data_IF_491238601588
#
_entry.id   IF_491238601588
#
_cell.length_a   1.000
_cell.length_b   1.000
_cell.length_c   1.000
_cell.angle_alpha   90.00
_cell.angle_beta   90.00
_cell.angle_gamma   90.00
#
_symmetry.space_group_name_H-M   'P 1'
#
loop_
_entity.id
_entity.type
_entity.pdbx_description
1 polymer ?
#
# COMPACT_ATOMS: atom_id res chain seq x y z
N UNK A 1 3.43 -22.58 13.94
CA UNK A 1 2.23 -22.62 14.30
C UNK A 1 1.40 -22.98 12.90
N UNK A 2 1.15 -24.26 11.94
CA UNK A 2 0.45 -23.95 10.57
C UNK A 2 -0.40 -25.26 10.69
N UNK A 3 -1.02 -24.78 9.74
CA UNK A 3 -2.32 -25.94 9.23
C UNK A 3 -1.33 -26.57 8.55
N UNK A 4 -2.22 -28.22 8.57
CA UNK A 4 -1.45 -29.29 8.06
C UNK A 4 -1.83 -30.23 7.10
N UNK A 5 -3.55 -29.90 7.27
CA UNK A 5 -4.98 -31.04 6.43
C UNK A 5 -5.14 -30.52 5.46
N UNK A 6 -4.33 -29.91 4.62
CA UNK A 6 -5.01 -29.28 2.80
C UNK A 6 -5.78 -29.98 2.09
N UNK A 7 -6.81 -30.83 2.89
CA UNK A 7 -8.26 -31.98 1.73
C UNK A 7 -9.10 -32.04 2.73
N UNK A 8 -9.44 -31.68 4.16
CA UNK A 8 -10.64 -31.23 4.49
C UNK A 8 -10.67 -30.37 5.52
N UNK A 9 -11.73 -29.73 5.01
CA UNK A 9 -12.26 -27.96 5.61
C UNK A 9 -13.13 -28.21 5.67
N UNK A 10 -13.98 -26.77 6.13
CA UNK A 10 -15.38 -26.55 5.60
C UNK A 10 -15.55 -24.91 6.36
N UNK A 11 -16.67 -24.65 5.87
CA UNK A 11 -17.01 -23.37 6.41
C UNK A 11 -17.42 -23.07 8.50
N UNK A 12 -16.47 -22.40 8.53
CA UNK A 12 -16.02 -22.19 10.00
C UNK A 12 -16.44 -20.74 10.70
N UNK A 13 -17.14 -20.51 11.61
CA UNK A 13 -17.33 -19.49 12.38
C UNK A 13 -16.60 -18.96 13.79
N UNK A 14 -15.31 -18.35 13.65
CA UNK A 14 -14.55 -18.15 14.70
C UNK A 14 -14.81 -16.83 15.24
N UNK A 15 -14.69 -16.73 16.34
CA UNK A 15 -14.98 -15.96 17.64
C UNK A 15 -14.78 -15.64 18.19
N UNK A 16 -13.15 -14.53 18.66
CA UNK A 16 -12.49 -14.42 19.86
C UNK A 16 -12.91 -13.32 20.40
N UNK A 17 -12.13 -13.03 21.23
CA UNK A 17 -12.49 -11.45 22.57
C UNK A 17 -11.58 -10.48 22.21
N UNK A 18 -11.13 -10.20 23.42
CA UNK A 18 -10.21 -9.01 23.83
C UNK A 18 -8.93 -9.18 23.90
N UNK A 19 -8.01 -8.89 23.22
CA UNK A 19 -6.29 -9.41 23.16
C UNK A 19 -5.40 -9.59 22.20
N UNK A 20 -4.75 -10.22 21.76
CA UNK A 20 -3.52 -10.24 20.95
C UNK A 20 -3.85 -11.56 20.76
N UNK A 21 -4.81 -11.84 19.56
CA UNK A 21 -5.35 -13.01 18.86
C UNK A 21 -4.70 -14.06 17.74
N UNK A 22 -4.26 -14.96 17.85
CA UNK A 22 -3.49 -15.93 16.16
C UNK A 22 -5.06 -16.34 16.00
N UNK A 23 -5.22 -15.98 14.52
CA UNK A 23 -6.17 -17.28 13.93
C UNK A 23 -5.70 -17.79 12.37
N UNK A 24 -5.86 -19.23 12.24
CA UNK A 24 -5.65 -19.78 11.10
C UNK A 24 -7.31 -19.96 10.77
N UNK A 25 -7.94 -19.52 9.58
CA UNK A 25 -9.15 -19.87 9.11
C UNK A 25 -9.25 -21.52 8.89
N UNK A 26 -8.25 -21.73 7.91
CA UNK A 26 -8.10 -23.31 7.37
C UNK A 26 -8.49 -23.09 5.78
N UNK A 27 -8.53 -24.80 5.81
CA UNK A 27 -8.76 -24.82 4.12
C UNK A 27 -10.38 -25.28 4.26
N UNK A 28 -10.40 -24.47 2.72
CA UNK A 28 -12.07 -24.72 2.77
C UNK A 28 -12.02 -25.45 0.98
N UNK A 29 -13.19 -26.19 1.09
CA UNK A 29 -12.89 -27.16 -0.33
C UNK A 29 -12.56 -26.29 -1.53
N UNK A 30 -12.36 -25.20 -1.28
CA UNK A 30 -11.41 -25.05 -3.30
C UNK A 30 -12.50 -24.55 -4.35
N UNK A 31 -13.67 -24.37 -3.70
CA UNK A 31 -14.80 -24.33 -4.90
C UNK A 31 -15.08 -22.78 -4.83
N UNK A 32 -14.79 -21.54 -4.44
CA UNK A 32 -14.68 -20.37 -3.70
C UNK A 32 -16.82 -20.13 -3.10
N UNK A 33 -17.21 -21.03 -3.03
CA UNK A 33 -18.46 -21.53 -2.15
C UNK A 33 -18.66 -21.62 -0.90
N UNK A 34 -17.63 -22.44 -0.28
CA UNK A 34 -17.63 -21.70 1.38
C UNK A 34 -17.40 -20.70 2.26
N UNK A 35 -17.76 -20.45 2.76
CA UNK A 35 -17.64 -19.02 3.18
C UNK A 35 -17.01 -19.42 4.95
N UNK A 36 -16.30 -18.70 5.17
CA UNK A 36 -15.42 -18.73 6.62
C UNK A 36 -16.04 -17.16 7.53
N UNK A 37 -16.20 -17.36 8.46
CA UNK A 37 -16.63 -15.77 8.90
C UNK A 37 -15.69 -15.89 10.43
N UNK A 38 -15.31 -14.65 10.26
CA UNK A 38 -13.92 -14.52 11.52
C UNK A 38 -13.89 -13.45 12.29
N UNK A 39 -14.18 -13.05 13.57
CA UNK A 39 -14.09 -12.09 14.52
C UNK A 39 -13.47 -12.13 15.12
N UNK A 40 -12.19 -11.28 15.61
CA UNK A 40 -11.15 -11.20 16.18
C UNK A 40 -11.46 -10.61 16.74
N UNK A 41 -12.24 -9.13 17.37
CA UNK A 41 -12.44 -8.63 18.40
C UNK A 41 -11.51 -7.56 18.77
N UNK A 42 -10.97 -6.72 19.64
CA UNK A 42 -10.60 -5.85 20.24
C UNK A 42 -8.91 -6.54 20.45
N UNK A 43 -7.70 -5.48 20.60
CA UNK A 43 -6.43 -5.87 20.09
C UNK A 43 -5.65 -6.35 19.26
N UNK A 44 -4.23 -6.43 19.24
CA UNK A 44 -3.30 -6.61 17.89
C UNK A 44 -3.42 -8.48 17.54
N UNK A 45 -4.30 -8.35 16.31
CA UNK A 45 -4.82 -10.09 16.08
C UNK A 45 -3.55 -10.32 14.88
N UNK A 46 -3.55 -11.23 14.85
CA UNK A 46 -2.79 -12.28 13.52
C UNK A 46 -4.09 -12.97 12.68
N UNK A 47 -4.17 -12.22 11.72
CA UNK A 47 -5.39 -13.04 11.06
C UNK A 47 -5.18 -13.53 9.23
N UNK A 48 -5.15 -15.20 9.48
CA UNK A 48 -5.16 -15.39 7.66
C UNK A 48 -6.17 -16.18 7.72
N UNK A 49 -7.43 -15.95 6.66
CA UNK A 49 -8.23 -16.34 6.37
C UNK A 49 -8.17 -18.36 6.11
N UNK A 50 -7.31 -18.16 5.14
CA UNK A 50 -7.41 -19.75 4.66
C UNK A 50 -6.03 -20.09 5.70
N UNK A 51 -5.59 -21.27 4.75
CA UNK A 51 -4.21 -22.17 5.45
C UNK A 51 -3.22 -21.22 5.32
N UNK A 52 -2.74 -21.31 6.84
CA UNK A 52 -1.34 -20.76 6.69
C UNK A 52 -0.06 -20.89 7.66
N UNK A 53 0.75 -20.49 7.81
CA UNK A 53 2.31 -20.44 8.79
C UNK A 53 2.72 -19.28 9.81
N UNK A 54 2.88 -19.68 10.88
CA UNK A 54 3.19 -18.54 11.91
C UNK A 54 4.70 -19.50 11.87
N UNK A 55 5.68 -18.57 11.57
CA UNK A 55 7.34 -19.45 12.71
C UNK A 55 7.82 -18.02 13.31
N UNK A 56 8.28 -19.42 13.92
CA UNK A 56 8.88 -18.36 15.40
C UNK A 56 10.45 -18.21 15.70
N UNK A 57 10.81 -19.29 14.52
CA UNK A 57 11.74 -20.24 14.46
C UNK A 57 12.26 -19.96 13.80
N UNK A 58 12.21 -19.63 12.38
CA UNK A 58 13.13 -19.89 11.12
C UNK A 58 14.20 -19.19 10.91
N UNK A 59 14.18 -17.75 11.58
CA UNK A 59 15.44 -17.45 12.07
C UNK A 59 16.47 -17.69 12.63
N UNK A 60 16.12 -18.23 13.70
CA UNK A 60 16.93 -18.85 15.05
C UNK A 60 17.78 -20.25 14.70
N UNK A 61 17.24 -20.71 13.41
CA UNK A 61 17.99 -21.98 12.80
C UNK A 61 19.33 -21.22 11.89
N UNK A 62 19.43 -20.38 11.46
CA UNK A 62 20.68 -20.43 10.57
C UNK A 62 20.77 -18.60 10.96
N UNK A 63 22.05 -18.55 10.83
CA UNK A 63 22.69 -16.80 11.29
C UNK A 63 22.78 -16.31 9.68
N UNK A 64 22.11 -17.20 8.36
CA UNK A 64 22.36 -16.87 6.81
C UNK A 64 20.96 -16.58 6.66
N UNK A 65 19.93 -17.03 7.18
CA UNK A 65 18.65 -16.87 7.14
C UNK A 65 18.35 -14.87 6.62
N UNK A 66 17.06 -14.77 6.23
CA UNK A 66 16.94 -13.10 6.21
C UNK A 66 16.14 -13.11 7.62
N UNK A 67 16.14 -12.00 8.27
CA UNK A 67 15.48 -12.15 9.74
C UNK A 67 15.91 -12.47 10.56
N UNK A 68 17.39 -13.22 10.57
CA UNK A 68 17.99 -13.57 11.98
C UNK A 68 18.55 -12.93 12.76
N UNK A 69 18.24 -12.99 13.71
CA UNK A 69 17.98 -12.15 14.91
C UNK A 69 18.52 -12.96 16.67
N UNK A 70 17.99 -14.29 16.39
CA UNK A 70 18.62 -14.95 17.59
C UNK A 70 17.19 -14.65 18.51
N UNK A 71 16.00 -14.38 18.45
CA UNK A 71 14.77 -14.08 19.60
C UNK A 71 13.99 -14.65 19.29
N UNK A 72 14.09 -15.87 20.35
CA UNK A 72 12.55 -17.02 19.82
C UNK A 72 11.43 -16.40 20.47
N UNK A 73 11.40 -15.23 20.93
CA UNK A 73 10.23 -14.81 21.62
C UNK A 73 9.11 -13.89 20.65
N UNK A 74 9.94 -13.79 18.98
CA UNK A 74 8.69 -13.40 18.32
C UNK A 74 8.71 -13.67 16.81
N UNK A 75 7.55 -13.08 16.00
CA UNK A 75 7.56 -13.54 14.56
C UNK A 75 8.16 -13.52 14.12
N UNK A 76 9.17 -14.99 12.91
CA UNK A 76 10.15 -14.26 11.98
C UNK A 76 9.31 -14.81 10.27
N UNK A 77 8.11 -14.86 10.54
CA UNK A 77 7.69 -15.29 9.18
C UNK A 77 6.01 -15.63 9.39
N UNK A 78 4.93 -14.79 8.65
CA UNK A 78 3.78 -14.71 8.11
C UNK A 78 3.17 -15.29 7.07
N UNK A 79 2.62 -16.38 6.55
CA UNK A 79 2.90 -16.74 5.35
C UNK A 79 1.60 -17.46 4.77
N UNK A 80 0.48 -17.41 3.94
CA UNK A 80 -0.20 -17.96 3.03
C UNK A 80 0.29 -19.51 2.77
N UNK A 81 -0.52 -20.68 2.26
CA UNK A 81 0.29 -22.01 2.15
C UNK A 81 -0.64 -22.52 1.25
N UNK A 82 -2.37 -22.25 1.18
CA UNK A 82 -3.08 -22.93 0.13
C UNK A 82 -3.23 -21.38 -1.07
N UNK A 83 -2.57 -20.98 -1.76
CA UNK A 83 -2.36 -19.79 -2.34
C UNK A 83 -2.80 -20.60 -3.94
N UNK A 84 -2.54 -21.89 -4.11
CA UNK A 84 -2.85 -22.13 -5.89
C UNK A 84 -4.00 -23.29 -5.77
N UNK A 85 -4.57 -23.31 -4.89
CA UNK A 85 -5.82 -25.13 -5.14
C UNK A 85 -6.84 -25.48 -4.36
N UNK A 86 -6.67 -24.52 -3.35
CA UNK A 86 -7.22 -24.01 -1.87
C UNK A 86 -8.16 -23.00 -1.34
N UNK A 87 -8.28 -22.40 -0.41
CA UNK A 87 -8.95 -21.11 -0.19
C UNK A 87 -10.66 -21.10 -0.18
N UNK A 88 -11.02 -20.38 0.33
CA UNK A 88 -12.49 -19.40 0.55
C UNK A 88 -12.84 -18.43 0.55
N UNK A 89 -14.03 -18.26 0.57
CA UNK A 89 -14.17 -16.35 0.19
C UNK A 89 -14.56 -16.17 1.56
N UNK A 90 -13.59 -15.48 2.09
CA UNK A 90 -13.69 -15.35 4.03
C UNK A 90 -14.05 -13.48 4.16
N UNK A 91 -14.96 -13.70 5.88
CA UNK A 91 -15.74 -12.56 6.02
C UNK A 91 -14.79 -12.44 7.16
N UNK A 92 -13.90 -11.18 7.30
CA UNK A 92 -13.26 -11.16 8.54
C UNK A 92 -13.03 -9.32 8.96
N UNK A 93 -13.31 -9.83 10.38
CA UNK A 93 -13.73 -8.55 11.14
C UNK A 93 -12.50 -8.75 12.31
N UNK A 94 -12.13 -7.56 12.27
CA UNK A 94 -11.37 -7.47 13.59
C UNK A 94 -11.80 -5.84 14.47
N UNK A 95 -10.97 -5.68 15.63
CA UNK A 95 -11.52 -4.51 16.66
C UNK A 95 -10.63 -3.52 16.26
N UNK A 96 -10.37 -2.61 17.23
CA UNK A 96 -9.20 -1.62 17.27
C UNK A 96 -8.08 -2.19 17.97
N UNK A 97 -7.22 -1.79 17.36
CA UNK A 97 -5.63 -2.52 17.12
C UNK A 97 -4.63 -2.62 16.06
N UNK A 98 -3.74 -3.15 16.18
CA UNK A 98 -2.37 -2.79 15.03
C UNK A 98 -2.34 -4.73 14.29
N UNK A 99 -3.53 -4.85 13.60
CA UNK A 99 -4.33 -6.23 12.93
C UNK A 99 -2.95 -6.46 12.05
N UNK A 100 -2.37 -8.10 11.40
CA UNK A 100 -2.05 -7.87 10.59
C UNK A 100 -2.88 -9.40 9.84
N UNK A 101 -3.58 -9.06 9.11
CA UNK A 101 -4.69 -9.76 8.29
C UNK A 101 -3.83 -10.65 7.10
N UNK A 102 -4.55 -11.34 6.14
CA UNK A 102 -4.52 -11.88 5.32
C UNK A 102 -5.28 -12.42 5.08
N UNK A 103 -6.13 -12.49 3.74
CA UNK A 103 -7.29 -12.92 3.54
C UNK A 103 -7.23 -13.91 2.85
N UNK A 104 -6.52 -14.39 1.79
CA UNK A 104 -6.24 -15.39 1.37
C UNK A 104 -6.36 -15.49 -0.14
N UNK A 105 -6.83 -16.94 -0.76
CA UNK A 105 -7.39 -16.93 -2.32
C UNK A 105 -8.88 -16.68 -2.36
N UNK A 106 -8.95 -16.19 -2.96
CA UNK A 106 -10.83 -15.82 -3.73
C UNK A 106 -10.80 -14.53 -2.72
N UNK A 107 -12.33 -13.90 -3.31
CA UNK A 107 -12.68 -12.18 -3.11
C UNK A 107 -12.87 -12.68 -1.57
N UNK A 108 -11.92 -11.83 -0.62
CA UNK A 108 -12.65 -11.61 0.52
C UNK A 108 -13.22 -10.31 1.10
N UNK A 109 -13.67 -10.43 2.29
CA UNK A 109 -14.21 -9.14 2.48
C UNK A 109 -13.86 -8.98 4.20
N UNK A 110 -13.13 -7.83 3.93
CA UNK A 110 -11.99 -7.46 5.51
C UNK A 110 -12.65 -6.50 5.84
N UNK A 111 -12.85 -6.48 7.20
CA UNK A 111 -12.92 -5.33 7.79
C UNK A 111 -11.62 -5.16 9.05
N UNK A 112 -11.24 -3.87 9.15
CA UNK A 112 -9.33 -4.21 10.14
C UNK A 112 -10.15 -2.60 10.91
N UNK A 113 -10.92 -2.07 10.89
CA UNK A 113 -10.83 -0.59 11.35
C UNK A 113 -10.18 -0.07 12.21
N UNK A 114 -10.04 0.14 12.91
CA UNK A 114 -8.90 1.45 13.41
C UNK A 114 -7.57 0.99 14.04
N UNK A 115 -6.88 1.43 13.86
CA UNK A 115 -5.46 1.22 14.10
C UNK A 115 -4.38 0.97 13.20
N UNK A 116 -3.15 0.70 13.23
CA UNK A 116 -2.01 0.69 12.27
C UNK A 116 -2.29 -0.94 11.99
N UNK A 117 -2.82 -1.31 10.20
CA UNK A 117 -2.92 -2.00 9.99
C UNK A 117 -1.80 -2.95 8.75
N UNK A 118 -2.17 -4.03 8.64
CA UNK A 118 -1.36 -4.58 7.36
C UNK A 118 -2.61 -5.45 6.83
N UNK A 119 -2.92 -5.27 6.11
CA UNK A 119 -4.00 -5.86 5.14
C UNK A 119 -3.27 -6.44 3.91
N UNK A 120 -3.61 -7.84 3.68
CA UNK A 120 -3.44 -8.20 2.44
C UNK A 120 -4.36 -8.87 1.53
N UNK A 121 -5.36 -8.51 0.11
CA UNK A 121 -7.01 -9.13 0.19
C UNK A 121 -6.47 -10.60 0.12
N UNK A 122 -5.12 -10.98 -1.42
CA UNK A 122 -5.25 -12.22 -1.74
C UNK A 122 -3.84 -13.11 -0.75
N UNK A 123 -3.42 -13.97 -1.39
CA UNK A 123 -2.15 -14.41 -0.91
C UNK A 123 -0.59 -14.01 -0.54
N UNK A 124 -0.10 -13.85 0.87
CA UNK A 124 0.89 -13.16 1.15
C UNK A 124 1.71 -13.51 1.84
N UNK A 125 2.98 -13.15 1.79
CA UNK A 125 4.03 -13.05 3.18
C UNK A 125 4.46 -12.37 3.45
N UNK A 126 4.53 -11.99 4.89
CA UNK A 126 5.08 -11.33 5.78
C UNK A 126 6.62 -12.10 6.88
N UNK A 127 7.79 -10.62 6.66
CA UNK A 127 9.34 -11.79 6.70
C UNK A 127 10.04 -10.46 7.60
N UNK A 128 9.87 -11.01 9.16
CA UNK A 128 10.67 -9.94 10.55
C UNK A 128 11.97 -9.44 9.10
N UNK A 129 12.38 -8.69 10.21
CA UNK A 129 13.30 -7.53 10.17
C UNK A 129 14.56 -8.07 11.33
N UNK A 130 15.58 -8.21 11.14
CA UNK A 130 16.60 -8.50 12.04
C UNK A 130 16.76 -7.49 12.89
N UNK A 131 16.35 -6.43 12.73
CA UNK A 131 16.90 -5.55 13.84
C UNK A 131 15.49 -5.24 14.38
N UNK A 132 15.11 -5.92 16.30
CA UNK A 132 14.14 -6.08 16.47
C UNK A 132 14.34 -4.75 17.48
N UNK A 133 14.93 -3.82 17.35
CA UNK A 133 14.14 -2.65 18.01
C UNK A 133 13.61 -1.94 17.50
N UNK A 134 12.85 -2.12 16.46
CA UNK A 134 11.84 -1.09 15.54
C UNK A 134 10.63 -2.14 15.63
N UNK A 135 10.46 -2.78 16.66
CA UNK A 135 9.01 -3.36 16.34
C UNK A 135 7.98 -2.27 16.34
N UNK A 136 7.08 -2.93 15.42
CA UNK A 136 5.43 -2.31 15.10
C UNK A 136 4.72 -2.10 16.17
N UNK A 137 4.11 -1.22 16.67
CA UNK A 137 3.86 -0.98 18.31
C UNK A 137 2.65 -2.31 18.73
N UNK A 138 2.93 -2.91 19.65
CA UNK A 138 1.92 -3.64 20.27
C UNK A 138 2.35 -5.66 19.45
N UNK A 139 2.46 -5.38 18.27
CA UNK A 139 3.03 -6.94 17.58
C UNK A 139 3.80 -7.35 17.89
N UNK A 140 4.15 -8.62 17.70
CA UNK A 140 4.98 -10.05 17.72
C UNK A 140 5.90 -9.99 16.85
N UNK A 141 5.98 -8.85 16.25
CA UNK A 141 6.79 -9.23 14.87
C UNK A 141 8.00 -7.49 14.78
N UNK A 142 8.41 -7.52 14.32
CA UNK A 142 9.48 -6.62 13.21
C UNK A 142 9.37 -6.79 11.85
N UNK A 143 8.62 -5.95 11.13
CA UNK A 143 8.36 -6.20 9.72
C UNK A 143 9.30 -5.39 9.21
N UNK A 144 9.94 -6.58 8.35
CA UNK A 144 11.16 -6.56 7.50
C UNK A 144 10.62 -6.13 5.90
N UNK A 145 9.56 -7.26 5.58
CA UNK A 145 9.43 -7.24 4.95
C UNK A 145 7.87 -7.22 4.14
N UNK A 146 6.80 -7.16 3.28
CA UNK A 146 5.38 -7.45 3.07
C UNK A 146 5.53 -8.05 1.61
N UNK A 147 4.95 -8.99 0.92
CA UNK A 147 4.74 -9.18 -0.13
C UNK A 147 3.29 -9.99 -0.49
N UNK A 148 2.75 -9.19 -1.51
CA UNK A 148 1.78 -10.64 -2.36
C UNK A 148 2.66 -11.93 -2.68
N UNK A 149 2.06 -12.88 -2.91
CA UNK A 149 2.65 -13.81 -3.28
C UNK A 149 1.28 -14.51 -4.59
N UNK A 150 1.82 -16.07 -5.08
CA UNK A 150 1.18 -16.17 -6.22
C UNK A 150 0.09 -15.47 -6.97
N UNK A 151 0.79 -14.57 -7.59
CA UNK A 151 -0.42 -13.61 -8.71
C UNK A 151 -1.29 -13.94 -9.46
N UNK A 152 -1.08 -15.22 -9.78
CA UNK A 152 -2.15 -15.80 -10.63
C UNK A 152 -3.41 -15.99 -10.06
N UNK A 153 -3.26 -15.88 -8.66
CA UNK A 153 -4.12 -16.48 -8.07
C UNK A 153 -4.91 -15.82 -7.31
N UNK A 154 -5.62 -14.89 -7.27
CA UNK A 154 -7.14 -14.40 -6.07
C UNK A 154 -8.19 -13.90 -6.70
N UNK A 155 -8.63 -12.83 -6.03
CA UNK A 155 -10.17 -12.64 -6.19
C UNK A 155 -10.82 -11.32 -6.05
N UNK A 156 -11.87 -10.81 -5.92
CA UNK A 156 -12.32 -9.48 -6.05
C UNK A 156 -12.47 -9.53 -4.15
N UNK A 157 -11.80 -8.65 -3.85
CA UNK A 157 -11.44 -8.15 -2.44
C UNK A 157 -12.23 -6.64 -1.95
N UNK A 158 -13.08 -7.01 -0.72
CA UNK A 158 -13.62 -5.92 -0.22
C UNK A 158 -12.74 -5.79 1.24
N UNK A 159 -12.06 -4.34 1.31
CA UNK A 159 -10.83 -4.03 2.16
C UNK A 159 -11.27 -2.32 2.49
N UNK A 160 -11.78 -2.94 4.41
CA UNK A 160 -12.02 -1.24 4.61
C UNK A 160 -10.88 -0.95 5.95
N UNK A 161 -10.53 -0.41 6.09
CA UNK A 161 -10.03 0.35 7.61
C UNK A 161 -10.19 1.67 7.70
N UNK A 162 -10.32 2.07 8.92
CA UNK A 162 -10.53 3.28 9.35
C UNK A 162 -10.09 4.45 9.96
N UNK A 163 -8.52 4.36 10.38
CA UNK A 163 -7.94 5.08 10.52
C UNK A 163 -6.63 4.67 11.34
N UNK A 164 -5.47 5.32 11.39
CA UNK A 164 -4.01 4.62 12.08
C UNK A 164 -3.20 4.86 10.46
N UNK A 165 -2.16 4.33 10.37
CA UNK A 165 -1.33 4.04 9.24
C UNK A 165 -1.25 2.99 8.45
N UNK A 166 -2.12 2.48 7.67
CA UNK A 166 -2.22 1.13 7.15
C UNK A 166 -1.06 1.16 6.14
N UNK A 167 -0.79 -0.05 5.73
CA UNK A 167 -0.38 -1.29 4.52
C UNK A 167 -1.84 -1.97 3.82
N UNK A 168 -2.06 -1.57 2.62
CA UNK A 168 -2.59 -2.19 2.24
C UNK A 168 -2.24 -2.97 0.73
N UNK A 169 -2.61 -4.50 0.70
CA UNK A 169 -2.19 -4.75 -1.04
C UNK A 169 -3.54 -5.48 -1.41
N UNK A 170 -4.57 -5.28 -2.24
CA UNK A 170 -5.29 -5.63 -2.76
C UNK A 170 -5.37 -7.25 -3.25
N UNK A 171 -4.16 -6.95 -4.21
CA UNK A 171 -4.13 -8.55 -4.84
C UNK A 171 -3.79 -8.36 -6.50
N UNK A 172 -5.27 -9.84 -6.50
CA UNK A 172 -5.80 -10.02 -8.12
C UNK A 172 -7.07 -9.39 -7.75
N UNK A 173 -7.23 -9.32 -9.55
CA UNK A 173 -8.62 -9.44 -9.81
C UNK A 173 -9.10 -7.78 -9.15
N UNK A 174 -10.25 -7.49 -9.44
CA UNK A 174 -10.96 -6.54 -9.19
C UNK A 174 -11.14 -5.78 -7.67
N UNK A 175 -10.26 -4.83 -7.18
CA UNK A 175 -10.75 -4.58 -5.42
C UNK A 175 -11.45 -3.37 -5.43
N UNK A 176 -12.10 -3.25 -3.65
CA UNK A 176 -12.39 -2.50 -3.55
C UNK A 176 -12.15 -2.00 -1.81
N UNK A 177 -11.01 -0.71 -2.00
CA UNK A 177 -10.13 -0.72 -0.73
C UNK A 177 -10.70 0.64 -0.38
N UNK A 178 -11.00 0.78 1.07
CA UNK A 178 -11.17 1.98 1.49
C UNK A 178 -10.11 2.34 2.98
N UNK A 179 -9.19 2.99 2.70
CA UNK A 179 -7.92 3.12 3.56
C UNK A 179 -8.12 4.13 4.71
N UNK A 180 -9.28 4.83 4.65
CA UNK A 180 -9.35 5.63 6.17
C UNK A 180 -8.69 6.77 6.18
N UNK A 181 -9.00 7.04 7.82
CA UNK A 181 -7.95 8.38 8.27
C UNK A 181 -6.63 8.22 8.23
N UNK A 182 -5.40 8.40 7.84
CA UNK A 182 -3.93 8.41 8.08
C UNK A 182 -3.27 8.17 7.43
N UNK A 183 -1.68 7.58 7.40
CA UNK A 183 -0.77 8.02 6.32
C UNK A 183 -0.81 6.61 5.70
N UNK A 184 -1.48 5.71 4.76
CA UNK A 184 -1.16 4.68 4.35
C UNK A 184 -0.18 4.55 2.73
N UNK A 185 -0.24 3.13 2.98
CA UNK A 185 0.28 2.51 1.60
C UNK A 185 -0.97 1.73 1.00
N UNK A 186 -1.14 1.80 -0.37
CA UNK A 186 -2.02 1.25 -1.26
C UNK A 186 -1.85 1.02 -2.06
N UNK A 187 -1.82 -0.55 -2.48
CA UNK A 187 -1.50 -1.43 -3.74
C UNK A 187 -2.88 -1.69 -4.21
N UNK A 188 -3.74 -1.60 -5.48
CA UNK A 188 -4.31 -1.92 -5.96
C UNK A 188 -4.23 -3.68 -6.18
N UNK A 189 -3.61 -4.01 -6.77
CA UNK A 189 -3.01 -5.15 -7.34
C UNK A 189 -1.77 -5.26 -6.61
N UNK A 190 -0.31 -6.15 -6.92
CA UNK A 190 0.26 -6.84 -6.40
C UNK A 190 2.01 -5.72 -5.88
N UNK A 191 2.08 -5.83 -4.69
CA UNK A 191 3.00 -5.22 -3.86
C UNK A 191 4.04 -5.80 -2.81
N UNK A 192 5.23 -4.57 -3.07
CA UNK A 192 6.28 -5.16 -1.72
C UNK A 192 6.55 -3.69 -1.34
N UNK A 193 6.40 -4.26 0.21
CA UNK A 193 6.56 -3.12 1.27
C UNK A 193 7.95 -3.61 1.84
N UNK A 194 9.07 -3.05 2.18
CA UNK A 194 9.87 -3.32 2.78
C UNK A 194 10.70 -2.15 3.67
N UNK A 195 11.35 -2.52 4.78
CA UNK A 195 12.43 -1.60 5.23
C UNK A 195 13.51 -2.37 4.50
N UNK A 196 14.09 -1.27 3.89
CA UNK A 196 15.77 -1.81 3.26
C UNK A 196 16.61 -0.17 2.74
N UNK A 197 17.60 -0.86 2.17
CA UNK A 197 18.47 -0.08 1.16
C UNK A 197 18.23 -0.43 0.29
N UNK A 198 17.81 0.55 -0.48
CA UNK A 198 17.44 0.54 -2.19
C UNK A 198 16.92 0.67 -3.01
N UNK A 199 16.82 0.48 -4.08
CA UNK A 199 15.78 1.53 -4.95
C UNK A 199 14.29 1.38 -5.03
N UNK A 200 13.47 2.48 -5.14
CA UNK A 200 11.84 2.70 -5.39
C UNK A 200 11.55 3.85 -4.49
N UNK A 201 10.47 4.10 -4.61
CA UNK A 201 9.55 5.22 -3.47
C UNK A 201 9.74 4.81 -2.04
N UNK A 202 10.01 5.52 -1.28
CA UNK A 202 9.92 5.47 -0.13
C UNK A 202 8.95 6.45 0.91
N UNK A 203 8.44 6.05 1.64
CA UNK A 203 7.81 6.66 3.01
C UNK A 203 8.51 8.04 3.41
N UNK A 204 8.20 8.92 3.51
CA UNK A 204 8.71 10.13 3.97
C UNK A 204 7.56 11.05 4.47
N UNK A 205 7.90 11.46 5.75
CA UNK A 205 6.93 12.04 6.92
C UNK A 205 7.30 13.67 7.19
N UNK A 206 6.62 14.46 7.34
CA UNK A 206 6.92 15.76 7.29
C UNK A 206 5.77 16.55 8.59
N UNK A 207 6.35 16.89 9.69
CA UNK A 207 5.59 18.52 10.14
C UNK A 207 4.93 17.34 11.57
N UNK A 208 3.72 17.68 11.96
CA UNK A 208 2.57 17.57 13.09
C UNK A 208 2.19 16.06 13.51
N UNK A 209 2.10 15.87 12.26
CA UNK A 209 1.27 14.55 11.94
C UNK A 209 2.12 13.25 12.91
N UNK A 210 1.83 12.48 13.07
CA UNK A 210 2.20 11.25 14.05
C UNK A 210 2.79 10.58 12.37
N UNK A 211 3.99 10.29 12.37
CA UNK A 211 4.85 9.20 11.72
C UNK A 211 4.57 7.97 11.52
N UNK A 212 4.16 7.63 10.42
CA UNK A 212 3.74 6.12 10.25
C UNK A 212 4.64 5.14 10.83
N UNK A 213 4.48 4.01 11.39
CA UNK A 213 4.92 2.93 11.70
C UNK A 213 6.08 2.30 10.73
N UNK A 214 5.96 2.64 9.58
CA UNK A 214 6.65 2.48 8.64
C UNK A 214 7.43 3.03 7.51
N UNK A 215 7.60 4.04 8.30
CA UNK A 215 8.75 5.67 8.54
C UNK A 215 9.68 4.91 7.34
N UNK A 216 10.50 5.31 6.44
CA UNK A 216 11.48 4.71 6.01
C UNK A 216 11.55 3.69 5.00
N UNK A 217 10.09 2.93 5.09
CA UNK A 217 10.06 1.66 4.43
C UNK A 217 10.08 2.67 2.59
N UNK A 218 10.63 1.19 1.70
CA UNK A 218 10.12 1.24 0.58
C UNK A 218 9.50 0.35 0.22
N UNK A 219 8.49 0.87 -0.79
CA UNK A 219 7.74 0.36 -1.75
C UNK A 219 7.65 0.09 -3.46
N UNK A 220 6.88 -1.04 -3.78
CA UNK A 220 7.72 -0.90 -5.26
C UNK A 220 6.38 -1.92 -5.73
N UNK A 221 6.01 -1.94 -6.82
CA UNK A 221 4.85 -2.87 -7.44
C UNK A 221 5.43 -3.55 -7.78
N UNK A 222 5.06 -5.29 -8.13
CA UNK A 222 5.76 -6.28 -7.88
C UNK A 222 5.80 -7.30 -9.12
N UNK A 223 4.46 -7.37 -9.57
CA UNK A 223 4.41 -7.76 -10.85
C UNK A 223 3.69 -7.32 -12.17
N UNK A 224 4.35 -7.92 -13.19
CA UNK A 224 4.05 -7.35 -14.56
C UNK A 224 3.62 -8.69 -15.25
N UNK A 225 2.55 -8.71 -15.28
CA UNK A 225 1.44 -9.97 -15.12
C UNK A 225 1.31 -9.22 -16.94
N UNK A 226 1.37 -10.36 -17.84
CA UNK A 226 1.18 -10.06 -19.76
C UNK A 226 -0.21 -10.56 -19.54
N UNK A 227 -1.47 -10.45 -18.59
CA UNK A 227 -2.63 -10.12 -19.04
C UNK A 227 -3.24 -8.76 -18.57
N UNK A 228 -3.04 -8.15 -20.22
CA UNK A 228 -3.76 -6.89 -20.12
C UNK A 228 -5.22 -6.58 -20.23
N UNK A 229 -5.95 -7.76 -19.36
CA UNK A 229 -7.12 -7.46 -18.92
C UNK A 229 -7.46 -7.41 -17.52
N UNK A 230 -6.22 -6.92 -16.53
CA UNK A 230 -6.62 -6.30 -15.42
C UNK A 230 -8.41 -5.37 -15.37
N UNK A 231 -8.22 -5.88 -13.97
CA UNK A 231 -9.77 -5.29 -13.80
C UNK A 231 -9.33 -4.62 -12.92
N UNK A 232 -9.72 -3.34 -13.71
CA UNK A 232 -9.47 -2.15 -12.39
C UNK A 232 -10.23 -2.06 -11.09
N UNK A 233 -9.09 -1.35 -10.10
CA UNK A 233 -9.53 -1.20 -8.49
C UNK A 233 -10.80 0.08 -8.42
N UNK A 234 -10.93 0.20 -7.34
CA UNK A 234 -11.46 1.42 -6.75
C UNK A 234 -11.15 1.52 -5.69
N UNK A 235 -10.19 2.92 -5.07
CA UNK A 235 -9.49 2.93 -4.18
C UNK A 235 -10.03 4.67 -3.53
N UNK A 236 -10.17 4.23 -2.24
CA UNK A 236 -10.54 5.14 -1.53
C UNK A 236 -9.37 5.64 -0.28
N UNK A 237 -8.19 6.81 -0.49
CA UNK A 237 -7.29 7.10 0.82
C UNK A 237 -8.13 7.74 1.86
N UNK A 238 -9.11 8.06 1.55
CA UNK A 238 -10.05 8.95 2.45
C UNK A 238 -9.55 10.63 3.23
N UNK A 239 -8.83 10.40 4.08
CA UNK A 239 -7.89 11.13 4.60
C UNK A 239 -6.54 10.96 5.35
N UNK A 240 -5.73 12.13 5.07
CA UNK A 240 -4.24 11.81 5.53
C UNK A 240 -3.19 12.09 4.58
N UNK A 241 -2.20 11.69 4.41
CA UNK A 241 -1.24 11.85 3.41
C UNK A 241 -0.83 10.50 2.59
N UNK A 242 -1.78 9.98 1.57
CA UNK A 242 -1.44 8.49 1.02
C UNK A 242 -0.75 8.40 -0.11
N UNK A 243 -0.19 6.84 -0.09
CA UNK A 243 0.56 6.79 -1.31
C UNK A 243 -0.30 5.79 -1.95
N UNK A 244 -0.99 5.47 -3.24
CA UNK A 244 -1.91 4.71 -3.94
C UNK A 244 -1.27 4.37 -5.22
N UNK A 245 -1.58 3.43 -5.70
CA UNK A 245 -1.11 2.95 -6.59
C UNK A 245 -2.10 1.74 -7.87
N UNK A 246 -2.34 2.55 -8.77
CA UNK A 246 -3.76 1.75 -8.75
C UNK A 246 -3.40 -0.15 -9.93
N UNK A 247 -2.11 0.43 -10.24
CA UNK A 247 -1.08 -0.23 -11.24
C UNK A 247 -2.24 -0.95 -12.58
N UNK A 248 -2.75 -2.40 -12.41
CA UNK A 248 -2.97 -2.62 -13.56
C UNK A 248 -4.46 -2.79 -13.92
N UNK A 249 -5.04 -2.43 -14.98
CA UNK A 249 -6.56 -2.34 -15.42
C UNK A 249 -6.82 -0.86 -15.42
N UNK A 250 -8.29 -0.51 -15.10
CA UNK A 250 -8.98 0.78 -15.32
C UNK A 250 -9.34 1.09 -13.93
N UNK A 251 -8.56 1.97 -13.22
CA UNK A 251 -8.73 2.10 -11.83
C UNK A 251 -9.85 3.59 -11.37
N UNK A 252 -9.91 3.49 -10.56
CA UNK A 252 -10.85 4.79 -9.94
C UNK A 252 -10.36 4.88 -8.32
N UNK A 253 -10.01 5.75 -8.66
CA UNK A 253 -9.06 6.18 -7.81
C UNK A 253 -9.48 7.81 -6.80
N UNK A 254 -9.39 8.05 -5.87
CA UNK A 254 -9.68 8.97 -4.98
C UNK A 254 -8.92 9.55 -4.19
N UNK A 255 -8.08 10.70 -3.88
CA UNK A 255 -7.09 10.47 -3.00
C UNK A 255 -7.55 11.02 -1.76
N UNK A 256 -8.74 11.84 -1.64
CA UNK A 256 -9.34 12.34 -0.39
C UNK A 256 -9.19 13.99 -0.22
N UNK A 257 -8.45 13.32 1.33
CA UNK A 257 -8.03 14.88 1.87
C UNK A 257 -6.55 14.53 2.70
N UNK A 258 -5.50 15.24 1.95
CA UNK A 258 -4.21 15.37 2.31
C UNK A 258 -3.35 15.97 1.19
N UNK A 259 -2.01 15.28 1.22
CA UNK A 259 -1.41 15.66 0.55
C UNK A 259 -0.62 14.28 0.11
N UNK A 260 -1.15 14.02 -1.06
CA UNK A 260 -1.36 12.69 -1.88
C UNK A 260 -0.14 12.70 -2.46
N UNK A 261 0.40 11.24 -3.15
CA UNK A 261 1.06 10.80 -3.88
C UNK A 261 0.51 9.51 -4.43
N UNK A 262 -0.47 9.85 -5.92
CA UNK A 262 -1.15 8.59 -6.28
C UNK A 262 -0.77 8.29 -7.90
N UNK A 263 -0.34 6.98 -8.38
CA UNK A 263 -0.13 6.71 -9.14
C UNK A 263 -1.48 5.93 -10.30
N UNK A 264 -1.59 6.36 -11.19
CA UNK A 264 -2.66 5.81 -11.85
C UNK A 264 -2.00 3.94 -12.38
N UNK A 265 -0.99 3.88 -12.83
CA UNK A 265 -0.27 2.76 -13.40
C UNK A 265 0.66 2.51 -11.83
N UNK A 266 2.37 2.30 -12.27
CA UNK A 266 3.26 1.44 -11.40
C UNK A 266 4.26 2.60 -11.04
N UNK A 267 4.82 2.23 -10.14
CA UNK A 267 5.83 2.66 -9.37
C UNK A 267 7.31 2.30 -10.05
N UNK A 268 6.80 1.67 -11.27
CA UNK A 268 8.42 0.86 -12.04
C UNK A 268 7.85 1.27 -13.12
N UNK A 269 9.13 1.03 -13.75
CA UNK A 269 9.10 1.03 -15.80
C UNK A 269 8.53 -0.11 -16.50
N UNK A 270 8.46 -0.30 -17.63
CA UNK A 270 7.57 -1.43 -18.23
C UNK A 270 6.46 -1.99 -17.14
N UNK A 271 5.44 -1.11 -16.08
CA UNK A 271 4.11 -1.85 -16.38
C UNK A 271 3.24 -1.49 -17.04
N UNK A 272 2.24 -2.33 -16.95
CA UNK A 272 1.00 -2.12 -17.83
C UNK A 272 0.37 -2.02 -17.14
N UNK A 273 -0.77 -0.72 -17.99
CA UNK A 273 -1.65 0.10 -17.39
C UNK A 273 -2.50 0.29 -18.63
N UNK A 274 -3.87 0.90 -17.97
CA UNK A 274 -4.64 1.73 -19.06
C UNK A 274 -5.64 2.57 -18.49
N UNK A 275 -6.79 2.67 -18.80
CA UNK A 275 -7.51 4.65 -18.86
C UNK A 275 -7.73 4.27 -17.06
N UNK A 276 -7.46 5.33 -16.65
CA UNK A 276 -8.18 5.48 -15.45
C UNK A 276 -8.59 7.01 -15.07
N UNK A 277 -9.20 7.04 -13.79
CA UNK A 277 -10.62 7.77 -13.33
C UNK A 277 -9.64 8.60 -11.95
N UNK A 278 -8.96 9.52 -11.88
CA UNK A 278 -8.20 9.74 -10.42
C UNK A 278 -8.77 11.53 -9.98
N UNK A 279 -9.56 11.34 -8.63
CA UNK A 279 -9.57 12.54 -7.94
C UNK A 279 -8.53 12.42 -7.09
N UNK A 280 -7.72 13.50 -6.85
CA UNK A 280 -6.37 14.29 -6.11
C UNK A 280 -7.39 14.17 -4.41
N UNK A 281 -8.58 15.50 -4.52
CA UNK A 281 -9.27 15.62 -3.45
C UNK A 281 -9.26 17.44 -3.05
N UNK A 282 -8.53 17.04 -1.84
CA UNK A 282 -8.23 18.41 -1.31
C UNK A 282 -6.72 18.79 -0.53
N UNK A 283 -6.05 19.07 -1.14
CA UNK A 283 -4.22 18.91 -0.62
C UNK A 283 -3.42 19.57 -1.44
N UNK A 284 -2.57 19.25 -1.67
CA UNK A 284 -1.33 19.50 -2.70
C UNK A 284 -0.39 17.94 -2.93
N UNK A 285 -1.41 17.44 -4.11
CA UNK A 285 -1.59 16.39 -4.69
C UNK A 285 -0.32 16.63 -5.80
N UNK A 286 -0.05 14.92 -5.84
CA UNK A 286 1.37 14.69 -6.92
C UNK A 286 0.96 13.40 -7.63
N UNK A 287 0.09 13.83 -8.93
CA UNK A 287 -0.43 12.40 -9.39
C UNK A 287 0.08 12.02 -10.74
N UNK A 288 0.51 10.68 -11.08
CA UNK A 288 1.02 10.72 -12.85
C UNK A 288 -0.17 9.62 -12.85
N UNK A 289 -0.96 9.65 -14.29
CA UNK A 289 -1.41 9.34 -15.08
C UNK A 289 -1.28 7.66 -14.98
N UNK A 290 0.32 7.43 -15.85
CA UNK A 290 0.29 6.30 -15.75
C UNK A 290 1.67 6.09 -14.33
N UNK A 291 2.98 4.88 -15.22
CA UNK A 291 3.96 4.94 -14.60
C UNK A 291 4.96 5.44 -14.12
N UNK A 292 5.52 5.92 -12.81
CA UNK A 292 5.90 7.02 -12.56
C UNK A 292 6.77 6.53 -11.13
N UNK A 293 8.10 7.21 -10.67
CA UNK A 293 9.02 7.43 -9.62
C UNK A 293 8.15 8.87 -8.64
N UNK A 294 7.58 8.74 -7.60
CA UNK A 294 7.22 9.84 -6.61
C UNK A 294 7.77 9.87 -5.37
N UNK A 295 9.03 10.77 -5.27
CA UNK A 295 10.07 10.76 -4.11
C UNK A 295 9.95 12.09 -3.04
N UNK A 296 9.32 11.35 -2.10
CA UNK A 296 9.58 12.81 -1.13
C UNK A 296 10.89 13.05 -0.52
N UNK A 297 10.90 14.30 -0.11
CA UNK A 297 12.49 14.80 0.01
C UNK A 297 12.23 15.32 1.77
N UNK A 298 13.70 14.93 2.40
CA UNK A 298 13.59 14.91 3.64
C UNK A 298 13.66 16.93 4.04
N UNK A 299 13.25 17.84 3.20
CA UNK A 299 13.23 18.95 3.90
C UNK A 299 11.97 19.96 2.62
N UNK A 300 11.14 21.27 3.29
CA UNK A 300 10.41 22.02 2.91
C UNK A 300 11.29 22.96 1.78
N UNK A 301 12.51 22.78 1.59
CA UNK A 301 13.46 23.51 0.32
C UNK A 301 13.01 23.19 -0.69
N UNK A 302 12.62 24.12 -0.99
CA UNK A 302 12.26 24.69 -2.72
C UNK A 302 13.42 24.28 -3.56
N UNK A 303 13.05 23.12 -4.34
CA UNK A 303 14.41 22.79 -5.22
C UNK A 303 14.86 24.42 -6.18
N UNK A 304 13.63 25.21 -6.11
CA UNK A 304 14.13 26.05 -7.25
C UNK A 304 14.94 27.29 -6.43
N UNK A 305 15.02 27.30 -4.94
CA UNK A 305 15.60 28.12 -3.77
C UNK A 305 17.16 27.67 -4.17
N UNK A 306 17.11 26.35 -4.02
CA UNK A 306 18.69 25.63 -3.64
C UNK A 306 19.55 25.73 -4.86
N UNK A 307 19.29 26.11 -5.84
CA UNK A 307 19.77 26.17 -7.17
C UNK A 307 20.20 27.88 -7.09
N UNK A 308 19.63 28.62 -6.26
CA UNK A 308 19.91 30.41 -5.87
C UNK A 308 20.96 30.70 -4.85
N UNK A 309 21.11 29.30 -4.26
CA UNK A 309 22.40 29.55 -3.11
C UNK A 309 23.48 30.71 -3.30
N UNK A 310 23.98 31.89 -2.52
CA UNK A 310 24.92 32.88 -2.70
C UNK A 310 23.98 34.29 -3.74
N UNK A 311 22.47 33.88 -4.02
CA UNK A 311 22.46 34.92 -5.04
C UNK A 311 21.25 35.53 -3.68
N UNK A 312 20.81 36.99 -4.29
CA UNK A 312 19.87 37.54 -3.49
C UNK A 312 18.57 37.12 -3.72
N UNK A 313 17.60 36.68 -3.00
CA UNK A 313 16.01 35.65 -3.48
C UNK A 313 15.24 37.26 -2.31
N UNK A 314 14.12 37.00 -2.99
CA UNK A 314 12.89 37.70 -2.53
C UNK A 314 12.00 36.80 -2.25
N UNK A 315 11.61 36.96 -0.98
CA UNK A 315 9.94 36.76 -0.21
C UNK A 315 9.47 36.99 -0.54
N UNK A 316 8.04 36.27 -0.58
CA UNK A 316 6.48 36.78 -1.23
C UNK A 316 6.35 37.86 -0.88
N UNK A 317 7.01 38.92 -0.26
CA UNK A 317 6.28 40.04 0.35
C UNK A 317 7.40 41.12 -0.21
N UNK A 318 8.29 40.97 -1.31
CA UNK A 318 8.78 41.73 -1.80
C UNK A 318 10.30 41.79 -1.32
N UNK A 319 10.72 41.21 0.33
CA UNK A 319 11.86 41.31 0.93
C UNK A 319 12.88 40.43 0.25
N UNK A 320 14.10 40.87 0.50
CA UNK A 320 15.14 40.47 0.29
C UNK A 320 15.74 39.79 1.27
N UNK A 321 15.89 38.59 0.76
CA UNK A 321 16.43 37.66 2.20
C UNK A 321 17.92 36.91 2.12
N UNK A 322 18.81 37.23 3.17
CA UNK A 322 20.23 36.72 2.74
C UNK A 322 20.65 35.32 1.89
N UNK A 323 20.67 34.99 1.48
CA UNK A 323 21.42 33.78 0.43
C UNK A 323 21.98 32.69 1.16
N UNK A 324 22.64 32.68 2.32
CA UNK A 324 23.33 31.97 2.93
C UNK A 324 22.64 30.78 3.54
N UNK A 325 21.53 30.65 3.80
CA UNK A 325 20.43 29.35 4.21
C UNK A 325 19.54 29.18 2.78
N UNK A 326 19.60 28.00 2.62
CA UNK A 326 18.51 27.20 1.73
C UNK A 326 16.79 27.62 2.38
N UNK A 327 16.35 28.81 1.37
CA UNK A 327 14.66 28.99 1.66
C UNK A 327 13.94 27.81 1.92
N UNK A 328 12.81 27.97 2.83
CA UNK A 328 11.70 26.67 3.18
C UNK A 328 10.83 27.73 1.70
N UNK A 329 9.50 26.89 1.51
CA UNK A 329 8.81 26.67 1.14
C UNK A 329 7.60 27.42 1.86
N UNK A 330 7.37 28.69 1.54
CA UNK A 330 6.53 29.29 2.48
C UNK A 330 4.96 28.74 2.81
N UNK A 331 4.52 27.81 1.93
CA UNK A 331 3.66 27.56 2.06
C UNK A 331 3.60 25.72 2.33
N UNK A 332 4.66 25.39 2.78
CA UNK A 332 5.27 23.95 3.44
C UNK A 332 4.88 22.95 2.44
N UNK A 333 4.57 23.27 0.68
CA UNK A 333 4.40 22.07 0.08
C UNK A 333 5.78 20.97 0.33
N UNK A 334 4.81 19.96 0.39
CA UNK A 334 5.91 18.39 0.50
C UNK A 334 6.82 18.45 -0.45
N UNK A 335 7.90 18.74 -1.19
CA UNK A 335 8.77 19.00 -2.20
C UNK A 335 8.85 17.49 -2.50
N UNK A 336 8.13 17.01 -4.00
CA UNK A 336 8.53 15.29 -4.30
C UNK A 336 9.94 15.72 -5.69
N UNK A 337 10.43 14.61 -5.56
CA UNK A 337 10.88 14.65 -6.80
C UNK A 337 10.26 13.38 -7.76
N UNK A 338 9.92 13.89 -9.14
CA UNK A 338 8.75 12.99 -9.64
C UNK A 338 10.11 12.56 -11.05
N UNK A 339 10.14 11.36 -11.62
CA UNK A 339 10.63 10.60 -12.53
C UNK A 339 9.27 9.95 -13.00
N UNK A 340 9.64 10.35 -14.60
CA UNK A 340 7.98 9.65 -15.68
C UNK A 340 8.74 8.89 -16.30
N UNK A 341 7.92 7.24 -16.38
CA UNK A 341 8.54 6.07 -16.81
C UNK A 341 8.10 6.32 -18.42
N UNK A 342 8.52 4.84 -19.00
CA UNK A 342 7.87 4.54 -20.19
C UNK A 342 7.85 5.82 -21.03
N UNK A 343 8.34 7.07 -21.17
CA UNK A 343 8.10 8.01 -22.31
C UNK A 343 8.16 7.72 -23.62
N UNK A 344 8.83 6.65 -24.32
CA UNK A 344 8.68 6.47 -25.24
C UNK A 344 7.73 5.60 -25.70
N UNK A 345 6.80 5.48 -26.74
CA UNK A 345 5.52 5.09 -26.99
C UNK A 345 6.15 3.92 -27.98
N UNK A 346 5.97 2.52 -28.09
CA UNK A 346 5.76 1.80 -28.88
C UNK A 346 4.13 1.20 -29.17
N UNK A 347 3.82 1.74 -30.25
CA UNK A 347 2.09 1.05 -30.29
C UNK A 347 1.73 -0.06 -30.36
N UNK A 348 2.64 -1.16 -30.70
CA UNK A 348 2.61 -2.34 -30.80
C UNK A 348 2.58 -3.05 -29.49
N UNK A 349 3.36 -2.56 -28.25
CA UNK A 349 3.52 -3.26 -26.75
C UNK A 349 3.01 -2.87 -26.08
N UNK A 350 2.88 -1.13 -26.08
CA UNK A 350 2.34 -0.52 -24.91
C UNK A 350 0.85 -0.21 -24.83
N UNK A 351 0.23 -0.68 -23.53
CA UNK A 351 -1.02 0.00 -23.53
C UNK A 351 -1.08 0.86 -22.29
N UNK A 352 -1.14 1.96 -22.45
CA UNK A 352 -1.28 3.13 -21.92
C UNK A 352 -2.55 3.76 -22.17
N UNK A 353 -3.32 4.24 -21.48
CA UNK A 353 -4.59 4.85 -21.54
C UNK A 353 -4.72 6.22 -21.67
N UNK A 354 -6.18 6.35 -21.93
CA UNK A 354 -6.50 8.09 -22.28
C UNK A 354 -7.45 8.31 -20.71
N UNK A 355 -6.53 9.08 -19.56
CA UNK A 355 -7.09 9.33 -18.26
C UNK A 355 -7.56 10.55 -18.20
N UNK A 356 -8.70 10.36 -17.25
CA UNK A 356 -9.66 11.21 -16.77
C UNK A 356 -9.12 11.84 -15.30
N UNK A 357 -7.87 13.00 -15.22
CA UNK A 357 -7.29 13.16 -13.46
C UNK A 357 -7.93 14.53 -13.15
N UNK A 358 -8.71 14.46 -12.28
CA UNK A 358 -8.60 15.91 -11.10
C UNK A 358 -7.33 15.61 -10.50
N UNK A 359 -7.27 17.15 -9.89
CA UNK A 359 -6.10 17.31 -9.03
C UNK A 359 -7.38 17.54 -7.39
N UNK A 360 -8.28 18.70 -7.94
CA UNK A 360 -8.99 19.12 -6.51
C UNK A 360 -9.31 20.00 -6.54
N UNK A 361 -8.74 20.48 -4.60
CA UNK A 361 -8.61 21.71 -4.21
C UNK A 361 -7.68 21.98 -3.83
N UNK A 362 -6.56 22.86 -3.85
CA UNK A 362 -5.13 23.43 -3.29
C UNK A 362 -4.12 23.14 -4.45
N UNK A 363 -2.61 23.40 -4.47
CA UNK A 363 -1.05 23.17 -5.52
C UNK A 363 -0.94 21.95 -6.25
N UNK A 364 -1.64 21.65 -6.66
CA UNK A 364 -1.47 19.76 -7.43
C UNK A 364 -0.46 20.34 -8.50
N UNK A 365 0.13 18.84 -8.79
CA UNK A 365 1.23 18.51 -9.87
C UNK A 365 0.49 17.44 -10.78
N UNK A 366 0.35 17.04 -11.58
CA UNK A 366 -0.28 16.52 -12.15
C UNK A 366 0.34 16.08 -13.47
N UNK A 367 0.55 14.65 -14.04
CA UNK A 367 1.15 14.34 -15.32
C UNK A 367 -0.07 13.31 -16.02
N UNK A 368 -0.36 13.37 -16.83
CA UNK A 368 -0.91 12.39 -17.57
C UNK A 368 -0.03 11.32 -18.29
N UNK A 369 0.92 12.12 -19.10
CA UNK A 369 1.97 10.88 -19.48
C UNK A 369 1.23 9.99 -21.11
N UNK A 370 1.24 9.30 -21.34
CA UNK A 370 0.99 8.56 -22.40
C UNK A 370 -0.65 8.37 -22.61
N UNK A 371 -0.84 8.90 -23.65
CA UNK A 371 -2.22 9.36 -24.23
C UNK A 371 -3.17 10.11 -24.44
N UNK A 372 -4.48 10.18 -24.77
CA UNK A 372 -4.96 11.50 -24.83
C UNK A 372 -5.88 11.91 -24.26
N UNK A 373 -5.06 12.40 -22.96
CA UNK A 373 -5.53 12.58 -21.66
C UNK A 373 -6.31 13.68 -21.37
N UNK A 374 -7.36 13.80 -20.18
CA UNK A 374 -8.13 14.56 -19.18
C UNK A 374 -8.09 15.03 -18.50
N UNK A 375 -7.07 16.41 -18.32
CA UNK A 375 -6.89 16.86 -17.03
C UNK A 375 -7.34 18.14 -16.43
N UNK A 376 -7.40 18.52 -15.00
CA UNK A 376 -8.33 19.08 -14.48
C UNK A 376 -7.52 19.77 -13.45
N UNK A 377 -7.16 20.75 -13.49
CA UNK A 377 -6.29 21.30 -11.86
C UNK A 377 -7.33 21.52 -10.82
N UNK A 378 -8.20 22.35 -10.63
CA UNK A 378 -9.45 22.52 -10.19
C UNK A 378 -9.77 21.69 -10.62
N UNK A 379 -11.25 20.62 -9.56
CA UNK A 379 -12.46 20.22 -9.86
C UNK A 379 -12.50 18.75 -9.51
N UNK A 380 -13.77 18.09 -9.80
CA UNK A 380 -13.55 16.31 -9.30
C UNK A 380 -14.20 15.78 -10.34
N UNK A 381 -13.80 14.66 -10.50
CA UNK A 381 -14.67 13.63 -10.86
C UNK A 381 -15.69 13.20 -9.99
N UNK A 382 -17.08 12.74 -10.37
CA UNK A 382 -18.05 12.37 -9.86
C UNK A 382 -18.58 10.80 -9.60
N UNK A 383 -18.63 10.27 -8.31
CA UNK A 383 -18.84 8.72 -8.32
C UNK A 383 -19.66 8.16 -9.25
#
# INVERSE_FOLDING_TARGET
>A
IETIAFGDGGSDTITTGSGADIILGGHNDGDGLTVETITAGEGNNIVIGDDGKIDYTRADRAASEPGADLAPADIDLIESLSTTAAGGVDTITTGSGNDIIIGGRFGDTIIANAGDNLVIGDSGRITADPDTTLRWPGQLMSVGKVETIEPDHGGEDTITTLGGSDIILGGTAKDTIHAGDGVDIVFGDQGEVRKAEGDGNYVVTYGTEPEPWFEGYYFTATELHDDLAGTGDVIYGEGGRDYILGQQGSDVIFGGAGDDDIYGGHNMAAGHDTVDFIDGGTGNDVIAGDNASIQGTNDYLNPRFRALEGTVIYDLNGVAQETATPQRDPNQVHVRTVELYDSSHDPDTDTFGDDLVAGGADDDVIFGQLGDDTLHGDGYISD
#
